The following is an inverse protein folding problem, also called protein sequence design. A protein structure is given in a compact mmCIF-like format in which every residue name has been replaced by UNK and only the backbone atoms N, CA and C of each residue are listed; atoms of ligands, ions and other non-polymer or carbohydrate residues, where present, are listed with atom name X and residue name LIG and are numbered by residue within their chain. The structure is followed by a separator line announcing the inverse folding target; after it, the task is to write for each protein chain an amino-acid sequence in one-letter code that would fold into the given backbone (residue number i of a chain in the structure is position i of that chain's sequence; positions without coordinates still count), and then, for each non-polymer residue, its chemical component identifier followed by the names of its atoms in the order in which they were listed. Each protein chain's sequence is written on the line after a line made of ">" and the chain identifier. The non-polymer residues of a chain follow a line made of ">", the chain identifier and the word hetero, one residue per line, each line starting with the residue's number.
data_IF_772481244662
#
_entry.id   IF_772481244662
#
_cell.length_a   1.000
_cell.length_b   1.000
_cell.length_c   1.000
_cell.angle_alpha   90.00
_cell.angle_beta   90.00
_cell.angle_gamma   90.00
#
_symmetry.space_group_name_H-M   'P 1'
#
loop_
_entity.id
_entity.type
_entity.pdbx_description
1 polymer ?
#
# COMPACT_ATOMS: atom_id res chain seq x y z
N UNK A 1 28.08 3.35 34.65
CA UNK A 1 26.92 3.23 34.15
C UNK A 1 26.59 1.97 32.70
N UNK A 2 26.00 1.20 33.17
CA UNK A 2 26.52 -0.27 32.39
C UNK A 2 25.54 -0.31 31.53
N UNK A 3 26.13 -0.29 30.47
CA UNK A 3 25.37 0.19 28.99
C UNK A 3 24.86 -1.78 28.72
N UNK A 4 24.22 -2.39 29.50
CA UNK A 4 23.64 -3.69 29.21
C UNK A 4 22.44 -3.31 27.79
N UNK A 5 22.77 -3.83 26.93
CA UNK A 5 21.90 -3.20 25.40
C UNK A 5 20.81 -4.57 25.73
N UNK A 6 19.04 -3.72 25.40
CA UNK A 6 18.26 -5.00 25.88
C UNK A 6 18.07 -6.20 25.41
N UNK A 7 18.22 -6.97 26.38
CA UNK A 7 17.75 -8.48 25.63
C UNK A 7 15.99 -8.55 25.03
N UNK A 8 16.23 -8.87 23.65
CA UNK A 8 14.96 -8.76 22.97
C UNK A 8 14.26 -10.59 23.22
N UNK A 9 13.20 -9.94 23.32
CA UNK A 9 12.31 -11.97 23.83
C UNK A 9 11.83 -12.27 21.92
N UNK A 10 11.52 -13.81 22.22
CA UNK A 10 11.35 -14.15 21.39
C UNK A 10 9.63 -13.12 20.97
N UNK A 11 9.07 -12.93 21.52
CA UNK A 11 7.96 -11.96 21.09
C UNK A 11 8.25 -10.49 21.07
N UNK A 12 9.31 -9.97 20.86
CA UNK A 12 9.89 -9.10 20.53
C UNK A 12 10.33 -8.87 19.16
N UNK A 13 10.85 -10.26 18.63
CA UNK A 13 10.98 -10.59 17.76
C UNK A 13 10.18 -10.69 16.66
N UNK A 14 8.99 -11.43 16.82
CA UNK A 14 7.63 -11.91 16.60
C UNK A 14 6.85 -10.51 15.94
N UNK A 15 7.12 -9.22 17.04
CA UNK A 15 6.47 -8.09 16.89
C UNK A 15 7.12 -6.97 15.76
N UNK A 16 8.44 -7.28 15.80
CA UNK A 16 9.24 -6.73 14.76
C UNK A 16 8.97 -7.26 13.31
N UNK A 17 9.27 -8.34 13.07
CA UNK A 17 8.86 -9.07 11.94
C UNK A 17 7.15 -8.90 11.42
N UNK A 18 6.32 -8.60 12.56
CA UNK A 18 5.22 -7.93 11.37
C UNK A 18 5.16 -7.05 11.00
N UNK A 19 6.11 -6.28 12.05
CA UNK A 19 5.89 -4.55 11.24
C UNK A 19 6.91 -4.66 9.95
N UNK A 20 7.63 -5.51 9.67
CA UNK A 20 9.05 -5.40 8.89
C UNK A 20 7.61 -5.40 7.60
N UNK A 21 7.30 -6.99 7.42
CA UNK A 21 5.90 -7.58 6.43
C UNK A 21 5.04 -6.27 6.00
N UNK A 22 4.33 -5.61 7.20
CA UNK A 22 3.64 -4.46 6.91
C UNK A 22 4.24 -3.31 6.28
N UNK A 23 5.31 -2.95 6.44
CA UNK A 23 5.91 -1.75 5.72
C UNK A 23 6.93 -2.04 4.64
N UNK A 24 7.35 -3.87 4.04
CA UNK A 24 7.32 -3.66 2.82
C UNK A 24 6.14 -4.10 1.86
N UNK A 25 4.97 -4.69 2.15
CA UNK A 25 3.80 -4.42 1.83
C UNK A 25 3.62 -3.08 1.29
N UNK A 26 3.47 -1.91 2.01
CA UNK A 26 3.30 -0.53 1.47
C UNK A 26 4.41 0.03 1.01
N UNK A 27 5.69 0.00 1.17
CA UNK A 27 6.93 -0.03 0.09
C UNK A 27 6.36 -0.41 -1.22
N UNK A 28 6.17 -1.68 -1.46
CA UNK A 28 5.63 -2.32 -2.57
C UNK A 28 4.45 -1.72 -3.46
N UNK A 29 3.74 -1.19 -2.87
CA UNK A 29 2.63 -0.18 -3.02
C UNK A 29 3.07 0.87 -3.37
N UNK A 30 3.83 1.97 -2.87
CA UNK A 30 4.47 3.03 -3.39
C UNK A 30 4.93 2.80 -4.57
N UNK A 31 5.80 2.16 -4.53
CA UNK A 31 6.70 1.60 -6.07
C UNK A 31 5.99 1.06 -6.95
N UNK A 32 4.45 0.56 -6.73
CA UNK A 32 3.85 0.29 -8.17
C UNK A 32 3.26 1.56 -8.88
N UNK A 33 2.93 2.39 -7.55
CA UNK A 33 2.03 4.20 -7.58
C UNK A 33 3.08 4.55 -8.58
N UNK A 34 4.45 4.87 -8.05
CA UNK A 34 5.71 5.44 -8.49
C UNK A 34 6.01 5.00 -10.35
N UNK A 35 6.19 3.60 -9.98
CA UNK A 35 6.37 3.34 -11.61
C UNK A 35 4.78 4.08 -12.93
N UNK A 36 3.92 3.43 -12.02
CA UNK A 36 2.49 4.35 -13.00
C UNK A 36 2.78 5.84 -12.88
N UNK A 37 3.29 6.83 -12.35
CA UNK A 37 3.34 7.79 -12.68
C UNK A 37 4.17 8.18 -13.92
N UNK A 38 5.71 7.41 -13.88
CA UNK A 38 6.85 6.87 -14.68
C UNK A 38 6.25 6.96 -16.00
N UNK A 39 5.44 5.83 -15.96
CA UNK A 39 4.79 5.56 -17.21
C UNK A 39 3.31 5.95 -17.93
N UNK A 40 3.12 7.56 -17.19
CA UNK A 40 1.95 7.97 -17.28
C UNK A 40 0.96 7.29 -17.52
N UNK A 41 0.46 6.20 -16.75
CA UNK A 41 -0.33 5.53 -16.28
C UNK A 41 -1.42 5.55 -15.09
N UNK A 42 -0.97 6.86 -14.37
CA UNK A 42 -1.66 6.88 -13.37
C UNK A 42 -2.92 7.45 -13.36
N UNK A 43 -4.13 6.85 -12.82
CA UNK A 43 -5.10 7.13 -13.24
C UNK A 43 -5.89 6.38 -14.08
N UNK A 44 -5.29 5.30 -14.15
CA UNK A 44 -5.74 4.71 -15.49
C UNK A 44 -6.38 3.34 -14.71
N UNK A 45 -7.68 2.41 -15.30
CA UNK A 45 -7.67 1.29 -14.72
C UNK A 45 -7.29 0.04 -14.99
N UNK A 46 -6.67 -0.71 -14.17
CA UNK A 46 -5.52 -1.54 -14.22
C UNK A 46 -6.77 -3.03 -15.12
N UNK A 47 -7.81 -3.24 -15.34
CA UNK A 47 -8.85 -4.06 -15.79
C UNK A 47 -8.75 -3.23 -16.98
N UNK A 48 -9.50 -1.98 -17.26
CA UNK A 48 -10.00 -1.89 -18.77
C UNK A 48 -9.71 -0.94 -19.17
N UNK A 49 -8.21 -0.12 -18.46
CA UNK A 49 -7.10 0.81 -19.28
C UNK A 49 -8.03 2.29 -19.33
N UNK A 50 -9.24 2.17 -19.12
CA UNK A 50 -9.92 3.88 -18.95
C UNK A 50 -9.53 4.12 -18.03
N UNK A 51 -8.98 5.88 -17.97
CA UNK A 51 -9.38 6.89 -17.16
C UNK A 51 -10.19 6.39 -15.77
N UNK A 52 -9.89 6.99 -14.26
CA UNK A 52 -10.28 7.00 -13.12
C UNK A 52 -10.88 7.99 -13.02
N UNK A 53 -12.45 7.92 -12.30
CA UNK A 53 -12.56 9.29 -12.20
C UNK A 53 -12.18 9.70 -11.19
N UNK A 54 -12.09 11.06 -11.15
CA UNK A 54 -11.05 11.55 -10.43
C UNK A 54 -11.67 12.03 -9.26
N UNK A 55 -13.02 11.68 -9.04
CA UNK A 55 -13.75 11.78 -7.45
C UNK A 55 -13.60 10.60 -6.95
N UNK A 56 -13.00 9.47 -7.28
CA UNK A 56 -12.67 8.47 -7.04
C UNK A 56 -10.64 8.52 -6.91
N UNK A 57 -9.87 9.09 -7.30
CA UNK A 57 -8.67 9.84 -6.96
C UNK A 57 -8.69 10.61 -5.67
N UNK A 58 -9.72 11.27 -5.71
CA UNK A 58 -9.72 12.36 -5.06
C UNK A 58 -10.01 11.74 -3.58
N UNK A 59 -10.91 10.80 -3.07
CA UNK A 59 -11.17 10.12 -2.40
C UNK A 59 -9.86 8.73 -1.81
N UNK A 60 -9.19 8.76 -3.05
CA UNK A 60 -8.53 7.25 -2.93
C UNK A 60 -7.44 7.52 -3.69
N UNK A 61 -6.40 8.10 -3.80
CA UNK A 61 -5.33 8.49 -4.65
C UNK A 61 -4.28 7.55 -5.04
N UNK A 62 -4.71 6.25 -4.21
CA UNK A 62 -4.12 5.15 -4.87
C UNK A 62 -4.80 3.76 -5.57
N UNK A 63 -6.05 4.49 -5.52
CA UNK A 63 -7.02 3.45 -6.46
C UNK A 63 -6.75 3.08 -8.25
N UNK A 64 -6.58 1.41 -7.81
CA UNK A 64 -6.41 0.97 -9.34
C UNK A 64 -7.34 0.86 -10.02
N UNK A 65 -8.72 1.01 -10.13
CA UNK A 65 -10.04 0.27 -10.58
C UNK A 65 -10.55 1.72 -10.61
N UNK A 66 -11.58 1.40 -11.66
CA UNK A 66 -12.30 2.25 -12.02
C UNK A 66 -13.76 2.44 -11.10
N UNK A 67 -14.79 3.32 -11.32
CA UNK A 67 -15.53 3.04 -10.65
C UNK A 67 -16.84 1.65 -10.56
N UNK A 68 -16.81 0.83 -12.07
CA UNK A 68 -17.22 -0.18 -12.46
C UNK A 68 -16.07 -1.75 -12.32
N UNK A 69 -15.23 -0.98 -11.77
CA UNK A 69 -14.16 -2.46 -11.74
C UNK A 69 -13.49 -2.25 -10.12
N UNK A 70 -14.26 -1.44 -9.38
CA UNK A 70 -13.43 -1.10 -8.08
C UNK A 70 -14.65 -2.06 -7.05
N UNK A 71 -15.02 -2.75 -7.40
CA UNK A 71 -16.15 -3.79 -6.78
C UNK A 71 -15.52 -4.33 -5.56
N UNK A 72 -15.64 -3.42 -4.33
CA UNK A 72 -15.75 -4.07 -3.03
C UNK A 72 -13.95 -3.80 -2.19
N UNK A 73 -13.76 -2.55 -2.56
CA UNK A 73 -12.66 -2.13 -0.87
C UNK A 73 -13.21 -1.21 0.10
N UNK A 74 -14.49 -2.20 0.67
CA UNK A 74 -14.75 -1.89 2.11
C UNK A 74 -14.79 -3.26 2.99
N UNK A 75 -13.24 -3.33 3.61
CA UNK A 75 -13.41 -4.17 4.82
C UNK A 75 -12.55 -3.36 5.46
N UNK A 76 -12.93 -2.10 6.16
CA UNK A 76 -11.31 -2.03 7.42
C UNK A 76 -12.27 -2.25 8.55
N UNK A 77 -11.75 -3.37 9.11
CA UNK A 77 -12.33 -3.90 10.31
C UNK A 77 -10.79 -4.00 10.94
#
# INVERSE_FOLDING_TARGET
>A
MDNEAPELTASDLERLAAKVVALESQLAKLQTLASRIESNSYGKCEACSTEIEMEILAADPEALFCGQHSSQGQNLI
#
